data_IF_266930735822
#
_entry.id   IF_266930735822
#
_cell.length_a   1.000
_cell.length_b   1.000
_cell.length_c   1.000
_cell.angle_alpha   90.00
_cell.angle_beta   90.00
_cell.angle_gamma   90.00
#
_symmetry.space_group_name_H-M   'P 1'
#
loop_
_entity.id
_entity.type
_entity.pdbx_description
1 polymer ?
#
# COMPACT_ATOMS: atom_id res chain seq x y z
N UNK A 1 -7.83 -44.86 3.27
CA UNK A 1 -8.10 -43.52 2.41
C UNK A 1 -8.98 -42.56 2.90
N UNK A 2 -8.72 -42.08 3.63
CA UNK A 2 -9.34 -41.10 4.25
C UNK A 2 -9.57 -39.93 2.99
N UNK A 3 -10.89 -38.96 2.96
CA UNK A 3 -11.19 -37.41 2.68
C UNK A 3 -11.28 -37.81 0.73
N UNK A 4 -11.94 -39.22 0.15
CA UNK A 4 -12.16 -38.81 -1.00
C UNK A 4 -14.00 -38.87 -0.62
N UNK A 5 -14.29 -37.48 -1.45
CA UNK A 5 -15.97 -37.08 -1.64
C UNK A 5 -15.91 -36.27 -0.08
N UNK A 6 -15.19 -35.99 0.52
CA UNK A 6 -15.28 -34.74 1.54
C UNK A 6 -14.72 -33.32 1.58
N UNK A 7 -13.84 -33.45 0.40
CA UNK A 7 -12.94 -32.24 -0.15
C UNK A 7 -13.34 -32.39 -1.13
N UNK A 8 -13.81 -30.68 -1.86
CA UNK A 8 -13.90 -30.90 -3.47
C UNK A 8 -12.83 -30.54 -4.10
N UNK A 9 -12.88 -31.67 -4.79
CA UNK A 9 -11.52 -32.21 -6.08
C UNK A 9 -11.22 -31.28 -7.09
N UNK A 10 -9.94 -30.44 -6.41
CA UNK A 10 -9.59 -29.24 -8.06
C UNK A 10 -9.60 -30.03 -9.31
N UNK A 11 -9.47 -31.17 -9.84
CA UNK A 11 -9.10 -31.82 -11.00
C UNK A 11 -10.65 -31.77 -11.30
N UNK A 12 -11.30 -31.93 -11.06
CA UNK A 12 -13.11 -32.11 -11.60
C UNK A 12 -13.52 -30.84 -11.69
N UNK A 13 -13.01 -29.70 -11.00
CA UNK A 13 -13.70 -28.06 -11.69
C UNK A 13 -12.69 -27.58 -12.81
N UNK A 14 -13.05 -27.42 -13.72
CA UNK A 14 -12.91 -26.73 -14.89
C UNK A 14 -12.20 -24.94 -14.89
N UNK A 15 -12.33 -24.92 -13.77
CA UNK A 15 -12.59 -23.09 -13.57
C UNK A 15 -10.97 -23.30 -12.11
N UNK A 16 -10.65 -24.44 -11.80
CA UNK A 16 -9.16 -23.99 -11.36
C UNK A 16 -8.04 -25.03 -12.28
N UNK A 17 -7.46 -24.00 -12.48
CA UNK A 17 -5.69 -24.64 -13.38
C UNK A 17 -4.93 -24.58 -12.82
N UNK A 18 -3.88 -25.32 -13.24
CA UNK A 18 -2.48 -24.85 -12.95
C UNK A 18 -1.35 -24.41 -13.89
N UNK A 19 -1.23 -23.14 -13.81
CA UNK A 19 0.28 -22.85 -15.17
C UNK A 19 1.46 -22.84 -14.73
N UNK A 20 2.28 -23.26 -15.39
CA UNK A 20 3.83 -23.32 -15.01
C UNK A 20 4.46 -21.95 -16.06
N UNK A 21 4.97 -21.17 -15.12
CA UNK A 21 5.65 -19.85 -15.88
C UNK A 21 7.16 -20.05 -15.44
N UNK A 22 8.11 -20.10 -16.20
CA UNK A 22 9.27 -19.91 -16.34
C UNK A 22 10.23 -18.69 -15.20
N UNK A 23 9.41 -17.59 -15.10
CA UNK A 23 9.74 -17.18 -14.08
C UNK A 23 9.38 -16.79 -12.44
N UNK A 24 7.64 -17.83 -12.62
CA UNK A 24 6.97 -17.34 -11.84
C UNK A 24 6.50 -18.94 -11.01
N UNK A 25 6.97 -20.19 -11.61
CA UNK A 25 6.75 -21.17 -11.57
C UNK A 25 5.15 -21.77 -11.55
N UNK A 26 5.01 -22.38 -10.91
CA UNK A 26 3.08 -23.12 -10.57
C UNK A 26 2.35 -21.95 -9.89
N UNK A 27 1.46 -21.54 -11.03
CA UNK A 27 0.46 -20.36 -10.26
C UNK A 27 -0.83 -21.06 -10.78
N UNK A 28 -1.25 -21.25 -9.67
CA UNK A 28 -3.07 -21.19 -9.67
C UNK A 28 -3.82 -20.45 -10.31
N UNK A 29 -4.31 -20.27 -11.98
CA UNK A 29 -5.42 -20.04 -12.77
C UNK A 29 -6.48 -20.06 -11.92
N UNK A 30 -7.48 -19.25 -11.62
CA UNK A 30 -9.18 -19.27 -11.34
C UNK A 30 -9.70 -18.45 -12.44
N UNK A 31 -10.46 -18.94 -12.86
CA UNK A 31 -11.38 -18.41 -13.49
C UNK A 31 -12.18 -17.10 -12.50
N UNK A 32 -11.69 -15.64 -13.27
CA UNK A 32 -12.49 -14.50 -12.34
C UNK A 32 -13.97 -14.46 -12.55
N UNK A 33 -14.79 -14.62 -11.83
CA UNK A 33 -16.14 -14.47 -11.50
C UNK A 33 -16.31 -13.33 -12.14
N UNK A 34 -17.14 -13.16 -12.99
CA UNK A 34 -17.63 -11.85 -13.36
C UNK A 34 -18.62 -10.91 -12.86
N UNK A 35 -19.45 -11.90 -11.40
CA UNK A 35 -20.47 -11.53 -10.58
C UNK A 35 -19.59 -11.13 -9.09
N UNK A 36 -18.64 -10.88 -9.53
CA UNK A 36 -17.97 -10.60 -8.35
C UNK A 36 -18.28 -9.31 -7.89
N UNK A 37 -18.26 -8.81 -6.36
CA UNK A 37 -18.27 -7.16 -6.29
C UNK A 37 -17.00 -6.75 -6.17
N UNK A 38 -16.90 -5.79 -6.71
CA UNK A 38 -15.53 -4.31 -6.86
C UNK A 38 -14.97 -4.63 -6.39
N UNK A 39 -15.46 -4.99 -4.88
CA UNK A 39 -14.38 -4.82 -3.77
C UNK A 39 -13.66 -5.74 -3.99
N UNK A 40 -14.05 -7.03 -3.90
CA UNK A 40 -13.61 -8.32 -4.32
C UNK A 40 -12.54 -7.93 -5.17
N UNK A 41 -12.78 -7.45 -6.43
CA UNK A 41 -12.00 -7.35 -7.73
C UNK A 41 -10.74 -6.28 -7.00
N UNK A 42 -11.19 -5.57 -6.35
CA UNK A 42 -9.90 -4.57 -5.48
C UNK A 42 -8.78 -5.46 -4.94
N UNK A 43 -9.58 -6.05 -3.75
CA UNK A 43 -8.66 -6.95 -3.29
C UNK A 43 -7.81 -7.83 -3.56
N UNK A 44 -8.43 -8.25 -4.79
CA UNK A 44 -7.63 -9.54 -5.49
C UNK A 44 -6.70 -8.79 -6.30
N UNK A 45 -6.86 -7.75 -6.70
CA UNK A 45 -5.59 -7.04 -7.60
C UNK A 45 -4.56 -6.43 -6.68
N UNK A 46 -4.63 -6.33 -5.30
CA UNK A 46 -4.21 -5.69 -4.44
C UNK A 46 -3.49 -6.85 -3.44
N UNK A 47 -3.60 -8.13 -3.98
CA UNK A 47 -2.89 -8.88 -3.49
C UNK A 47 -1.33 -8.90 -3.59
N UNK A 48 -0.84 -9.67 -2.57
CA UNK A 48 0.71 -9.37 -2.36
C UNK A 48 1.19 -10.41 -3.65
N UNK A 49 0.40 -11.27 -4.19
CA UNK A 49 0.89 -12.33 -5.71
C UNK A 49 1.20 -11.78 -6.55
N UNK A 50 -0.19 -10.81 -6.42
CA UNK A 50 -0.15 -9.68 -8.02
C UNK A 50 0.96 -8.77 -7.59
N UNK A 51 0.39 -7.63 -6.78
CA UNK A 51 1.20 -6.31 -6.87
C UNK A 51 1.78 -6.51 -5.61
N UNK A 52 2.60 -7.87 -5.16
CA UNK A 52 3.45 -7.91 -3.72
C UNK A 52 4.93 -7.27 -4.45
N UNK A 53 5.33 -7.53 -5.82
CA UNK A 53 6.77 -7.16 -5.92
C UNK A 53 6.98 -5.58 -6.46
N UNK A 54 5.23 -4.72 -7.14
CA UNK A 54 5.10 -3.78 -7.08
C UNK A 54 4.87 -2.82 -5.93
N UNK A 55 5.10 -3.53 -4.85
CA UNK A 55 4.74 -2.66 -3.42
C UNK A 55 6.85 -2.71 -2.61
N UNK A 56 7.70 -2.66 -3.25
CA UNK A 56 9.02 -2.61 -2.93
C UNK A 56 8.67 -1.63 -3.57
N UNK A 57 10.10 -0.41 -3.10
CA UNK A 57 10.78 0.34 -4.07
C UNK A 57 11.61 0.05 -5.12
N UNK A 58 11.17 1.05 -5.99
CA UNK A 58 11.58 1.05 -7.71
C UNK A 58 13.07 1.40 -7.65
N UNK A 59 13.63 2.01 -6.24
CA UNK A 59 15.49 1.58 -6.05
C UNK A 59 15.55 0.35 -5.36
N UNK A 60 15.09 -0.50 -5.29
CA UNK A 60 15.25 -1.79 -4.95
C UNK A 60 14.80 -3.22 -5.75
N UNK A 61 13.58 -2.95 -6.27
CA UNK A 61 13.13 -3.57 -7.06
C UNK A 61 14.05 -3.82 -8.68
N UNK A 62 14.90 -2.34 -8.91
CA UNK A 62 15.63 -2.37 -9.91
C UNK A 62 16.48 -2.54 -9.99
N UNK A 63 17.12 -3.17 -8.39
CA UNK A 63 18.40 -3.71 -8.45
C UNK A 63 18.40 -5.12 -9.73
N UNK A 64 19.57 -4.96 -10.46
CA UNK A 64 19.79 -6.33 -11.25
C UNK A 64 21.14 -6.54 -11.07
N UNK A 65 21.79 -7.81 -11.35
CA UNK A 65 23.12 -8.25 -11.34
C UNK A 65 23.85 -8.31 -10.12
N UNK A 66 23.20 -7.74 -8.90
CA UNK A 66 23.90 -7.87 -7.57
C UNK A 66 23.89 -9.44 -7.00
N UNK A 67 24.66 -9.72 -5.84
CA UNK A 67 25.16 -10.73 -5.25
C UNK A 67 23.52 -10.42 -4.47
N UNK A 68 22.62 -11.48 -3.86
CA UNK A 68 21.78 -11.70 -2.78
C UNK A 68 22.05 -11.37 -1.36
N UNK A 69 23.35 -11.16 -1.14
CA UNK A 69 23.23 -10.33 0.36
C UNK A 69 23.63 -8.71 0.10
N UNK A 70 24.20 -8.36 -1.14
CA UNK A 70 24.14 -7.02 -2.11
C UNK A 70 22.44 -6.64 -1.48
N UNK A 71 21.27 -7.47 -2.03
CA UNK A 71 20.20 -7.01 -2.21
C UNK A 71 19.65 -6.99 -0.55
N UNK A 72 19.90 -7.88 0.05
CA UNK A 72 18.74 -8.19 1.45
C UNK A 72 19.82 -7.11 2.19
N UNK A 73 21.04 -6.19 2.23
CA UNK A 73 21.76 -5.70 2.85
C UNK A 73 21.38 -3.85 2.50
N UNK A 74 20.54 -3.98 1.23
CA UNK A 74 20.01 -2.55 1.37
C UNK A 74 18.09 -2.82 1.00
N UNK A 75 17.84 -3.63 0.96
CA UNK A 75 16.48 -4.32 1.64
C UNK A 75 16.43 -3.76 2.87
N UNK A 76 17.18 -4.41 4.06
CA UNK A 76 17.46 -4.04 5.27
C UNK A 76 17.74 -2.55 5.67
N UNK A 77 18.29 -2.00 4.71
CA UNK A 77 18.77 -0.04 5.47
C UNK A 77 17.17 0.39 4.95
N UNK A 78 16.48 0.30 3.49
CA UNK A 78 15.31 0.65 3.55
C UNK A 78 14.28 0.12 4.82
N UNK A 79 14.13 -0.78 5.22
CA UNK A 79 13.32 -1.02 6.07
C UNK A 79 13.39 -0.02 7.33
N UNK A 80 14.56 -0.16 7.90
CA UNK A 80 15.25 0.91 9.07
C UNK A 80 14.36 2.19 8.98
N UNK A 81 14.22 2.57 7.60
CA UNK A 81 13.57 3.70 7.63
C UNK A 81 12.17 4.23 7.90
N UNK A 82 11.44 3.09 7.44
CA UNK A 82 10.39 2.82 8.01
C UNK A 82 9.88 2.47 9.43
N UNK A 83 9.31 3.32 10.00
CA UNK A 83 9.02 3.27 11.28
C UNK A 83 7.85 1.91 11.21
N UNK A 84 8.26 1.06 12.47
CA UNK A 84 7.58 -0.24 12.99
C UNK A 84 5.91 0.31 13.14
N UNK A 85 5.86 1.56 13.84
CA UNK A 85 4.12 1.82 14.40
C UNK A 85 3.82 2.73 13.02
N UNK A 86 2.56 2.56 12.69
CA UNK A 86 1.86 3.14 11.45
C UNK A 86 1.70 5.35 12.64
N UNK A 87 1.75 5.95 12.12
CA UNK A 87 1.74 7.59 12.89
C UNK A 87 0.26 7.36 13.21
N UNK A 88 0.26 7.64 14.56
CA UNK A 88 -1.01 7.87 14.60
C UNK A 88 -1.59 9.22 14.54
N UNK A 89 -3.01 8.79 13.55
CA UNK A 89 -3.72 9.72 13.27
C UNK A 89 -3.99 11.08 14.25
N UNK A 90 -3.23 12.47 14.52
CA UNK A 90 -3.61 13.21 14.90
C UNK A 90 -5.39 13.66 14.11
N UNK A 91 -6.48 12.63 14.41
CA UNK A 91 -7.35 14.05 14.28
C UNK A 91 -7.34 15.12 13.78
N UNK A 92 -7.99 16.17 13.08
CA UNK A 92 -8.19 17.30 13.27
C UNK A 92 -8.26 17.83 14.79
N UNK A 93 -7.34 18.55 15.20
CA UNK A 93 -7.98 18.93 16.59
C UNK A 93 -8.23 19.96 16.15
N UNK A 94 -9.39 20.14 16.35
CA UNK A 94 -10.49 21.72 15.80
C UNK A 94 -10.18 22.51 17.11
N UNK A 95 -9.19 22.73 17.27
CA UNK A 95 -9.06 24.49 18.44
C UNK A 95 -7.62 24.77 18.51
N UNK A 96 -6.71 25.30 17.32
CA UNK A 96 -5.73 25.95 17.42
C UNK A 96 -5.69 26.79 16.24
N UNK A 97 -6.43 26.89 15.34
CA UNK A 97 -6.89 28.03 13.86
C UNK A 97 -7.17 29.08 14.22
N UNK A 98 -7.89 29.55 15.18
CA UNK A 98 -9.00 30.78 15.66
C UNK A 98 -8.14 32.24 16.69
N UNK A 99 -6.93 31.79 16.84
CA UNK A 99 -6.71 32.74 17.43
C UNK A 99 -4.66 33.97 16.99
N UNK A 100 -4.56 33.86 15.76
CA UNK A 100 -4.00 34.71 15.34
C UNK A 100 -4.63 35.95 14.11
N UNK A 101 -6.35 36.02 14.58
CA UNK A 101 -6.71 37.20 13.72
C UNK A 101 -7.99 38.24 14.65
N UNK A 102 -6.71 38.72 15.67
CA UNK A 102 -7.39 39.67 16.34
C UNK A 102 -6.32 40.56 16.63
N UNK A 103 -5.26 40.54 16.44
CA UNK A 103 -3.69 41.78 16.63
C UNK A 103 -3.07 42.39 14.95
N UNK A 104 -4.16 42.85 14.67
CA UNK A 104 -3.53 43.91 13.67
C UNK A 104 -4.49 44.61 12.99
N UNK A 105 -4.47 45.81 13.74
CA UNK A 105 -5.27 47.00 13.35
C UNK A 105 -5.32 48.13 14.65
N UNK A 106 -3.66 48.63 14.85
CA UNK A 106 -3.74 49.80 15.61
C UNK A 106 -3.14 50.30 15.10
N UNK A 107 -3.64 51.22 14.37
CA UNK A 107 -3.39 52.78 13.74
C UNK A 107 -3.24 53.31 14.30
N UNK A 108 -1.85 54.24 14.15
CA UNK A 108 -1.14 54.95 15.22
C UNK A 108 -1.68 56.69 14.78
N UNK A 109 -2.96 57.09 15.64
CA UNK A 109 -3.29 58.03 15.49
C UNK A 109 -1.78 59.50 15.27
N UNK A 110 -1.93 60.49 14.04
CA UNK A 110 -0.72 61.19 14.38
C UNK A 110 -1.69 62.35 13.84
N UNK A 111 -1.79 63.03 15.31
CA UNK A 111 -2.13 64.03 14.74
C UNK A 111 -1.74 65.31 14.42
N UNK A 112 -2.54 65.57 13.49
CA UNK A 112 -1.74 67.26 12.76
C UNK A 112 -3.10 68.22 12.37
N UNK A 113 -3.12 69.19 13.60
CA UNK A 113 -3.87 70.42 13.63
C UNK A 113 -3.55 71.24 11.92
N UNK A 114 -4.32 71.51 11.76
CA UNK A 114 -4.27 72.67 10.29
C UNK A 114 -5.49 73.15 10.81
N UNK A 115 -4.96 74.79 11.50
CA UNK A 115 -6.33 76.05 10.80
C UNK A 115 -7.59 76.21 11.13
#
# INVERSE_FOLDING_TARGET
MILEGTVPNPSTQEHIRSQNHPRFGRTCVRRILDSVSQRFKTIQGESLINNGPRRFPRAIRDLTGCKTEAFKRRLDQYLEQIPDEPPIPHGPTSSTARLRASVETADPQVDHDYT
#
